data_IF_026398446119
#
_entry.id   IF_026398446119
#
_cell.length_a   1.000
_cell.length_b   1.000
_cell.length_c   1.000
_cell.angle_alpha   90.00
_cell.angle_beta   90.00
_cell.angle_gamma   90.00
#
_symmetry.space_group_name_H-M   'P 1'
#
loop_
_entity.id
_entity.type
_entity.pdbx_description
1 polymer ?
#
# COMPACT_ATOMS: atom_id res chain seq x y z
N UNK A 1 7.62 20.83 -18.24
CA UNK A 1 7.70 20.40 -19.89
C UNK A 1 6.59 19.97 -19.97
N UNK A 2 6.28 18.52 -20.26
CA UNK A 2 5.25 17.81 -20.44
C UNK A 2 3.54 18.45 -20.68
N UNK A 3 3.44 19.21 -19.23
CA UNK A 3 2.11 19.85 -19.00
C UNK A 3 1.71 20.60 -20.06
N UNK A 4 2.63 21.89 -20.54
CA UNK A 4 2.42 22.85 -21.37
C UNK A 4 1.82 21.86 -22.77
N UNK A 5 1.85 21.34 -23.11
CA UNK A 5 0.97 20.50 -24.07
C UNK A 5 0.04 19.46 -23.89
N UNK A 6 -0.51 19.81 -22.60
CA UNK A 6 -1.86 19.59 -22.29
C UNK A 6 -3.17 19.84 -23.63
N UNK A 7 -3.29 21.62 -23.52
CA UNK A 7 -4.46 22.39 -24.10
C UNK A 7 -4.49 21.82 -25.82
N UNK A 8 -3.17 21.65 -26.26
CA UNK A 8 -3.08 20.84 -27.78
C UNK A 8 -3.27 19.55 -27.90
N UNK A 9 -2.99 18.96 -26.85
CA UNK A 9 -3.66 17.63 -26.63
C UNK A 9 -5.45 17.44 -26.28
N UNK A 10 -5.63 18.64 -25.58
CA UNK A 10 -6.79 18.04 -25.63
C UNK A 10 -8.12 17.96 -26.78
N UNK A 11 -7.58 19.10 -27.29
CA UNK A 11 -8.26 19.43 -28.84
C UNK A 11 -7.94 18.68 -29.65
N UNK A 12 -6.57 18.34 -29.91
CA UNK A 12 -6.45 17.54 -30.81
C UNK A 12 -6.64 15.82 -30.55
N UNK A 13 -7.05 14.76 -29.39
CA UNK A 13 -7.74 13.48 -29.02
C UNK A 13 -9.09 13.96 -29.14
N UNK A 14 -10.06 14.90 -29.18
CA UNK A 14 -11.49 15.25 -29.00
C UNK A 14 -11.47 15.73 -30.81
N UNK A 15 -10.74 16.38 -31.16
CA UNK A 15 -11.51 16.75 -32.75
C UNK A 15 -10.87 14.87 -33.16
N UNK A 16 -9.68 14.38 -33.26
CA UNK A 16 -9.66 12.93 -34.09
C UNK A 16 -10.49 12.15 -33.19
N UNK A 17 -10.45 11.52 -32.04
CA UNK A 17 -11.74 10.82 -31.46
C UNK A 17 -12.94 10.92 -31.87
N UNK A 18 -13.18 12.61 -31.64
CA UNK A 18 -14.94 12.34 -32.60
C UNK A 18 -15.02 11.97 -33.96
N UNK A 19 -13.77 12.22 -34.97
CA UNK A 19 -13.62 11.85 -36.44
C UNK A 19 -13.82 10.06 -35.96
N UNK A 20 -12.99 9.43 -35.17
CA UNK A 20 -12.94 7.99 -34.88
C UNK A 20 -14.12 7.01 -34.81
N UNK A 21 -14.48 7.97 -33.56
CA UNK A 21 -16.36 7.62 -33.25
C UNK A 21 -17.06 7.54 -34.27
N UNK A 22 -17.48 8.33 -34.97
CA UNK A 22 -18.51 8.42 -36.58
C UNK A 22 -17.96 7.42 -37.22
N UNK A 23 -16.52 7.41 -37.76
CA UNK A 23 -16.17 6.09 -38.94
C UNK A 23 -16.71 4.87 -38.11
N UNK A 24 -16.53 4.69 -36.65
CA UNK A 24 -16.51 3.24 -36.32
C UNK A 24 -18.04 2.81 -36.16
N UNK A 25 -18.81 4.33 -35.95
CA UNK A 25 -20.57 4.05 -36.07
C UNK A 25 -20.96 4.12 -37.43
N UNK A 26 -20.68 4.72 -38.52
CA UNK A 26 -21.11 4.68 -39.85
C UNK A 26 -20.78 3.16 -39.83
N UNK A 27 -19.28 2.95 -40.23
CA UNK A 27 -19.00 1.06 -40.00
C UNK A 27 -20.17 0.31 -39.58
N UNK A 28 -20.55 0.43 -38.07
CA UNK A 28 -21.38 -0.12 -37.62
C UNK A 28 -22.87 0.07 -38.32
N UNK A 29 -23.32 0.84 -38.91
CA UNK A 29 -24.38 1.31 -39.99
C UNK A 29 -24.39 0.31 -41.03
N UNK A 30 -23.19 0.55 -41.86
CA UNK A 30 -23.18 -0.55 -42.80
C UNK A 30 -23.37 -1.55 -42.77
N UNK A 31 -22.60 -2.15 -41.89
CA UNK A 31 -22.33 -3.40 -41.32
C UNK A 31 -24.10 -3.93 -41.38
N UNK A 32 -24.62 -3.15 -40.50
CA UNK A 32 -26.12 -3.67 -40.28
C UNK A 32 -26.86 -3.77 -41.53
N UNK A 33 -26.83 -2.54 -42.55
CA UNK A 33 -27.02 -2.32 -43.78
C UNK A 33 -26.85 -3.83 -44.83
N UNK A 34 -25.81 -3.99 -44.72
CA UNK A 34 -25.48 -5.16 -45.43
C UNK A 34 -26.05 -6.71 -45.00
N UNK A 35 -26.03 -6.67 -43.44
CA UNK A 35 -27.22 -7.61 -42.92
C UNK A 35 -28.53 -7.57 -43.19
N UNK A 36 -28.98 -6.40 -43.84
CA UNK A 36 -30.14 -6.50 -44.05
C UNK A 36 -30.43 -6.53 -45.62
N UNK A 37 -29.59 -7.25 -46.46
CA UNK A 37 -29.73 -7.91 -47.58
C UNK A 37 -30.22 -8.96 -47.65
N UNK A 38 -31.16 -9.26 -49.00
CA UNK A 38 -31.99 -10.26 -48.73
C UNK A 38 -31.11 -12.18 -49.01
N UNK A 39 -29.82 -11.99 -50.01
CA UNK A 39 -29.11 -13.50 -49.74
C UNK A 39 -28.35 -13.24 -48.46
N UNK A 40 -28.01 -12.23 -47.71
CA UNK A 40 -27.38 -12.28 -46.40
C UNK A 40 -28.40 -12.66 -45.47
N UNK A 41 -29.32 -12.05 -45.15
CA UNK A 41 -30.60 -12.59 -44.89
C UNK A 41 -31.07 -14.29 -44.86
N UNK A 42 -31.26 -14.92 -45.79
CA UNK A 42 -31.66 -15.93 -46.13
C UNK A 42 -30.29 -17.08 -45.49
N UNK A 43 -28.73 -16.02 -45.72
CA UNK A 43 -28.06 -17.10 -45.61
C UNK A 43 -28.00 -17.29 -44.08
N UNK A 44 -28.39 -16.03 -43.05
CA UNK A 44 -28.03 -15.83 -41.91
C UNK A 44 -29.09 -16.74 -41.32
N UNK A 45 -30.30 -16.89 -41.68
CA UNK A 45 -31.82 -17.23 -41.87
C UNK A 45 -31.24 -18.96 -41.47
N UNK A 46 -30.45 -19.64 -42.47
CA UNK A 46 -30.13 -20.66 -42.71
C UNK A 46 -28.92 -21.38 -41.75
N UNK A 47 -28.11 -20.46 -41.36
CA UNK A 47 -27.23 -21.29 -40.47
C UNK A 47 -27.96 -21.11 -39.19
N UNK A 48 -28.92 -20.45 -39.18
CA UNK A 48 -29.72 -20.07 -37.65
C UNK A 48 -31.00 -21.15 -37.18
N UNK A 49 -31.17 -21.93 -38.63
CA UNK A 49 -32.15 -23.19 -38.64
C UNK A 49 -30.87 -24.27 -38.64
N UNK A 50 -30.17 -24.16 -39.13
CA UNK A 50 -29.14 -25.35 -38.82
C UNK A 50 -28.12 -25.22 -37.25
N UNK A 51 -27.91 -23.59 -36.86
CA UNK A 51 -27.32 -24.02 -35.73
C UNK A 51 -27.98 -23.68 -34.66
N UNK A 52 -29.51 -23.87 -34.45
CA UNK A 52 -30.54 -23.74 -33.57
C UNK A 52 -29.69 -24.65 -32.11
N UNK A 53 -29.45 -26.11 -32.41
CA UNK A 53 -29.12 -26.69 -31.47
C UNK A 53 -28.33 -26.18 -30.62
N UNK A 54 -26.79 -25.73 -31.46
CA UNK A 54 -25.57 -24.99 -30.71
C UNK A 54 -26.29 -23.70 -29.84
N UNK A 55 -27.23 -22.90 -29.95
CA UNK A 55 -27.75 -21.82 -29.38
C UNK A 55 -28.53 -22.60 -28.01
N UNK A 56 -29.24 -23.65 -28.36
CA UNK A 56 -30.03 -24.50 -26.86
C UNK A 56 -29.09 -24.77 -26.48
N UNK A 57 -27.57 -25.57 -26.54
CA UNK A 57 -26.59 -25.89 -26.19
C UNK A 57 -25.76 -25.14 -25.40
N UNK A 58 -25.24 -23.70 -25.30
CA UNK A 58 -25.34 -22.50 -25.18
C UNK A 58 -26.13 -22.50 -24.14
N UNK A 59 -27.32 -21.51 -24.18
CA UNK A 59 -28.64 -21.39 -23.10
C UNK A 59 -28.14 -22.21 -21.68
N UNK A 60 -28.38 -23.92 -22.58
CA UNK A 60 -27.93 -24.86 -20.98
C UNK A 60 -26.70 -24.99 -20.35
N UNK A 61 -25.86 -24.46 -21.35
CA UNK A 61 -24.22 -24.50 -20.36
C UNK A 61 -24.12 -23.04 -20.16
N UNK A 62 -25.19 -21.91 -20.04
CA UNK A 62 -25.23 -20.84 -19.36
C UNK A 62 -25.76 -21.18 -18.00
N UNK A 63 -26.94 -21.42 -18.29
CA UNK A 63 -27.88 -21.86 -16.98
C UNK A 63 -27.00 -23.31 -15.79
N UNK A 64 -26.30 -24.26 -16.47
CA UNK A 64 -25.85 -25.44 -15.73
C UNK A 64 -24.74 -24.73 -15.12
N UNK A 65 -23.82 -23.10 -15.15
CA UNK A 65 -23.10 -22.23 -14.53
C UNK A 65 -23.61 -21.61 -13.26
N UNK A 66 -25.01 -21.25 -14.06
CA UNK A 66 -25.47 -20.42 -12.58
C UNK A 66 -26.07 -21.67 -11.32
N UNK A 67 -26.69 -23.03 -12.00
CA UNK A 67 -27.26 -23.75 -10.73
C UNK A 67 -25.52 -24.42 -10.39
N UNK A 68 -24.42 -24.42 -10.60
CA UNK A 68 -23.13 -24.86 -10.21
C UNK A 68 -23.07 -23.63 -9.21
N UNK A 69 -23.03 -22.46 -9.58
CA UNK A 69 -22.80 -21.50 -8.91
C UNK A 69 -23.30 -21.17 -7.42
N UNK A 70 -24.68 -21.70 -7.62
CA UNK A 70 -25.93 -22.10 -6.06
C UNK A 70 -25.71 -22.83 -5.44
N UNK A 71 -25.61 -24.16 -6.06
CA UNK A 71 -25.56 -25.67 -5.17
C UNK A 71 -24.40 -25.26 -4.34
N UNK A 72 -22.67 -24.98 -5.13
CA UNK A 72 -21.51 -24.81 -4.46
C UNK A 72 -21.28 -23.99 -3.51
N UNK A 73 -22.15 -22.72 -3.89
CA UNK A 73 -22.09 -21.47 -2.77
C UNK A 73 -22.23 -21.62 -0.96
N UNK A 74 -21.67 -21.59 -0.17
CA UNK A 74 -22.13 -21.56 1.12
C UNK A 74 -22.70 -20.53 1.46
N UNK A 75 -23.83 -20.68 1.95
CA UNK A 75 -24.21 -19.46 2.51
C UNK A 75 -24.54 -19.26 3.92
N UNK A 76 -23.40 -19.44 4.50
CA UNK A 76 -23.44 -19.67 6.11
C UNK A 76 -22.35 -18.43 6.57
N UNK A 77 -21.50 -18.20 5.26
CA UNK A 77 -20.96 -16.71 5.18
C UNK A 77 -20.89 -15.90 4.72
N UNK A 78 -20.75 -14.45 5.00
CA UNK A 78 -20.52 -13.47 4.23
C UNK A 78 -20.26 -13.54 3.05
N UNK A 79 -20.61 -12.17 1.97
CA UNK A 79 -19.94 -12.93 0.35
C UNK A 79 -18.21 -12.25 0.40
N UNK A 80 -18.12 -11.60 1.76
CA UNK A 80 -16.93 -11.40 1.52
C UNK A 80 -15.71 -12.21 1.34
N UNK A 81 -15.82 -13.87 2.18
CA UNK A 81 -15.18 -14.90 2.64
C UNK A 81 -15.74 -16.04 1.29
N UNK A 82 -14.96 -16.30 0.47
CA UNK A 82 -14.50 -17.12 -0.65
C UNK A 82 -14.94 -18.76 0.28
N UNK A 83 -16.15 -19.39 0.63
CA UNK A 83 -16.66 -20.64 0.97
C UNK A 83 -17.16 -21.90 0.13
N UNK A 84 -16.74 -22.66 -0.20
CA UNK A 84 -16.75 -23.41 -1.08
C UNK A 84 -17.74 -24.92 -0.46
N UNK A 85 -19.21 -25.25 -0.54
CA UNK A 85 -19.51 -26.51 -0.37
C UNK A 85 -18.91 -27.75 -0.71
N UNK A 86 -18.76 -29.11 -0.17
CA UNK A 86 -17.96 -29.64 -0.71
C UNK A 86 -17.08 -30.00 -1.57
N UNK A 87 -15.95 -29.34 -1.32
CA UNK A 87 -14.65 -29.36 -2.08
C UNK A 87 -14.56 -30.34 -3.07
N UNK A 88 -14.90 -31.71 -2.81
CA UNK A 88 -14.82 -32.88 -3.59
C UNK A 88 -15.62 -32.91 -4.81
N UNK A 89 -16.24 -32.93 -4.49
CA UNK A 89 -17.65 -32.89 -5.74
C UNK A 89 -17.63 -31.18 -6.48
N UNK A 90 -17.01 -30.44 -5.98
CA UNK A 90 -16.57 -29.01 -6.89
C UNK A 90 -15.70 -29.35 -7.70
N UNK A 91 -14.60 -29.85 -7.69
CA UNK A 91 -13.69 -30.46 -7.70
C UNK A 91 -13.45 -31.53 -9.07
N UNK A 92 -14.59 -32.76 -8.91
CA UNK A 92 -15.05 -33.56 -10.13
C UNK A 92 -15.85 -32.86 -11.37
N UNK A 93 -16.63 -31.84 -10.50
CA UNK A 93 -17.51 -31.12 -11.45
C UNK A 93 -16.42 -30.40 -12.85
N UNK A 94 -15.30 -29.19 -11.69
CA UNK A 94 -14.52 -28.54 -12.74
C UNK A 94 -13.54 -29.59 -13.64
N UNK A 95 -13.43 -30.17 -13.51
CA UNK A 95 -12.76 -31.33 -14.17
C UNK A 95 -13.34 -31.62 -15.45
N UNK A 96 -14.96 -31.92 -15.45
CA UNK A 96 -15.35 -31.96 -16.65
C UNK A 96 -16.03 -30.70 -17.56
N UNK A 97 -16.35 -29.76 -16.60
CA UNK A 97 -16.11 -28.51 -16.81
C UNK A 97 -15.19 -27.90 -18.07
N UNK A 98 -13.54 -28.27 -17.64
CA UNK A 98 -12.88 -27.79 -18.28
C UNK A 98 -12.51 -28.45 -19.74
N UNK A 99 -13.27 -28.93 -20.44
CA UNK A 99 -13.59 -29.30 -21.73
C UNK A 99 -14.51 -29.17 -22.54
N UNK A 100 -16.15 -28.63 -21.96
CA UNK A 100 -16.78 -27.78 -21.95
C UNK A 100 -16.06 -26.01 -21.96
N UNK A 101 -14.94 -25.72 -21.55
CA UNK A 101 -14.91 -24.23 -20.72
C UNK A 101 -13.68 -24.10 -21.91
N UNK A 102 -12.78 -24.50 -22.65
CA UNK A 102 -11.65 -24.64 -23.65
C UNK A 102 -12.08 -24.00 -24.95
N UNK A 103 -12.83 -24.42 -25.18
CA UNK A 103 -13.46 -23.82 -27.29
C UNK A 103 -14.35 -22.40 -26.58
N UNK A 104 -14.91 -22.73 -25.35
CA UNK A 104 -15.21 -21.28 -24.60
C UNK A 104 -14.22 -19.95 -24.63
N UNK A 105 -13.24 -20.58 -23.88
CA UNK A 105 -11.89 -19.40 -23.71
C UNK A 105 -11.51 -18.90 -24.86
N UNK A 106 -11.62 -19.55 -26.25
CA UNK A 106 -11.28 -19.00 -27.88
C UNK A 106 -11.97 -18.07 -27.67
N UNK A 107 -13.39 -18.17 -27.69
CA UNK A 107 -14.56 -17.08 -28.43
C UNK A 107 -14.68 -15.99 -26.76
N UNK A 108 -13.84 -16.34 -25.86
CA UNK A 108 -14.00 -15.62 -24.62
C UNK A 108 -13.10 -14.70 -24.82
N UNK A 109 -11.34 -14.80 -25.33
CA UNK A 109 -10.34 -13.74 -25.57
C UNK A 109 -10.81 -13.32 -27.11
N UNK A 110 -11.43 -13.52 -27.71
CA UNK A 110 -11.66 -12.92 -29.01
C UNK A 110 -12.55 -11.81 -28.85
N UNK A 111 -13.72 -11.94 -27.99
CA UNK A 111 -14.53 -11.09 -27.28
C UNK A 111 -13.89 -10.02 -26.24
N UNK A 112 -12.36 -10.77 -25.54
CA UNK A 112 -12.46 -9.44 -24.60
C UNK A 112 -11.50 -8.29 -25.69
N UNK A 113 -10.80 -9.02 -26.84
CA UNK A 113 -9.81 -8.03 -27.64
C UNK A 113 -11.07 -6.83 -28.32
N UNK A 114 -12.12 -7.80 -29.09
CA UNK A 114 -13.50 -6.59 -29.29
C UNK A 114 -13.97 -5.75 -28.16
N UNK A 115 -14.02 -6.11 -26.95
CA UNK A 115 -14.83 -5.10 -26.06
C UNK A 115 -13.81 -4.35 -25.93
N UNK A 116 -12.25 -4.71 -25.71
CA UNK A 116 -11.47 -3.49 -25.41
C UNK A 116 -11.05 -2.50 -26.29
N UNK A 117 -11.25 -2.96 -27.76
CA UNK A 117 -10.96 -1.72 -28.46
C UNK A 117 -12.32 -0.98 -29.10
N UNK A 118 -13.73 -1.94 -28.36
CA UNK A 118 -14.84 -0.86 -28.82
C UNK A 118 -14.77 0.30 -27.69
N UNK A 119 -13.81 -0.12 -26.42
CA UNK A 119 -14.00 0.68 -25.04
C UNK A 119 -13.52 1.62 -25.18
N UNK A 120 -11.92 0.95 -25.81
CA UNK A 120 -10.56 2.14 -26.20
C UNK A 120 -11.29 3.23 -27.18
N UNK A 121 -11.97 2.47 -28.01
CA UNK A 121 -12.40 3.96 -29.41
C UNK A 121 -13.44 5.08 -28.49
N UNK A 122 -14.45 4.72 -27.66
CA UNK A 122 -15.48 5.10 -26.72
C UNK A 122 -14.53 6.07 -25.90
N UNK A 123 -13.49 5.76 -25.93
CA UNK A 123 -12.32 6.55 -24.50
C UNK A 123 -11.59 7.22 -25.26
N UNK A 124 -11.39 7.23 -26.62
CA UNK A 124 -10.45 8.05 -26.99
C UNK A 124 -10.61 9.73 -26.74
N UNK A 125 -11.60 10.03 -27.27
CA UNK A 125 -11.94 11.47 -26.86
C UNK A 125 -11.42 12.22 -25.52
N UNK A 126 -11.59 10.98 -24.15
CA UNK A 126 -11.33 11.46 -23.03
C UNK A 126 -9.90 11.32 -22.64
N UNK A 127 -9.31 12.66 -22.22
CA UNK A 127 -7.89 12.51 -22.12
C UNK A 127 -7.97 11.62 -20.43
N UNK A 128 -9.21 12.58 -19.70
CA UNK A 128 -8.95 12.26 -17.92
C UNK A 128 -8.53 10.92 -17.65
N UNK A 129 -8.95 9.76 -18.62
CA UNK A 129 -8.82 8.23 -18.66
C UNK A 129 -7.74 7.83 -19.73
N UNK A 130 -6.58 7.20 -19.04
CA UNK A 130 -5.81 6.31 -19.86
C UNK A 130 -6.73 4.95 -20.65
N UNK A 131 -6.23 4.66 -22.06
CA UNK A 131 -6.66 3.57 -22.37
C UNK A 131 -5.76 2.25 -22.45
N UNK A 132 -4.80 2.47 -21.83
CA UNK A 132 -3.89 1.52 -21.37
C UNK A 132 -3.89 1.27 -19.83
N UNK A 133 -4.14 -0.38 -20.38
CA UNK A 133 -4.29 -1.21 -18.65
C UNK A 133 -2.98 -0.29 -17.82
N UNK A 134 -3.52 -0.43 -16.32
CA UNK A 134 -2.71 -0.02 -15.22
C UNK A 134 -1.35 -0.91 -15.69
N UNK A 135 -0.47 -0.01 -14.79
CA UNK A 135 0.78 -0.15 -15.34
C UNK A 135 1.49 0.40 -17.03
N UNK A 136 0.92 0.36 -17.54
CA UNK A 136 1.42 0.95 -18.75
C UNK A 136 0.74 2.01 -19.33
N UNK A 137 -0.23 2.46 -18.00
CA UNK A 137 -0.78 3.95 -18.73
C UNK A 137 0.57 5.07 -18.68
N UNK A 138 2.16 5.07 -18.11
CA UNK A 138 2.85 5.42 -19.00
C UNK A 138 3.31 5.76 -20.34
N UNK A 139 2.87 5.16 -21.45
CA UNK A 139 2.76 5.20 -22.51
C UNK A 139 2.13 5.93 -23.16
N UNK A 140 0.97 6.14 -22.09
CA UNK A 140 -0.24 7.34 -22.78
C UNK A 140 0.13 8.72 -23.16
N UNK A 141 0.66 9.49 -23.43
CA UNK A 141 0.91 10.95 -23.96
C UNK A 141 0.10 11.59 -23.36
N UNK A 142 -1.06 11.42 -24.12
CA UNK A 142 -2.58 12.70 -23.10
C UNK A 142 -2.87 12.40 -22.18
N UNK A 143 -2.87 11.47 -21.44
CA UNK A 143 -3.05 11.12 -20.01
C UNK A 143 -1.95 11.58 -19.31
N UNK A 144 -0.23 11.46 -19.80
CA UNK A 144 0.71 11.64 -19.08
C UNK A 144 0.39 13.53 -18.99
N UNK A 145 0.29 13.83 -20.02
CA UNK A 145 0.27 15.34 -20.46
C UNK A 145 -0.82 16.16 -19.16
N UNK A 146 -2.06 15.47 -18.98
CA UNK A 146 -2.78 16.12 -18.15
C UNK A 146 -2.69 15.54 -16.50
N UNK A 147 -2.17 14.71 -16.12
CA UNK A 147 -1.56 14.29 -14.83
C UNK A 147 -0.62 15.81 -14.26
N UNK A 148 0.60 15.56 -15.54
CA UNK A 148 1.54 16.79 -15.68
C UNK A 148 0.86 17.90 -15.19
N UNK A 149 -0.46 18.23 -15.90
CA UNK A 149 -1.01 19.76 -15.92
C UNK A 149 -1.50 20.01 -14.78
N UNK A 150 -2.30 18.76 -14.43
CA UNK A 150 -3.04 18.69 -12.61
C UNK A 150 -1.98 19.12 -11.48
N UNK A 151 -1.35 18.43 -11.77
CA UNK A 151 0.38 18.66 -10.89
C UNK A 151 0.45 20.28 -11.03
N UNK A 152 0.50 20.85 -11.69
CA UNK A 152 1.40 22.46 -12.06
C UNK A 152 -0.17 22.88 -11.40
N UNK A 153 -1.42 22.70 -11.84
CA UNK A 153 -2.42 23.62 -11.59
C UNK A 153 -2.60 23.39 -9.60
N UNK A 154 -2.61 22.50 -9.28
CA UNK A 154 -2.71 22.11 -7.52
C UNK A 154 -1.52 22.86 -7.21
N UNK A 155 -0.09 22.51 -7.75
CA UNK A 155 1.05 23.56 -7.23
C UNK A 155 0.52 24.81 -7.07
N UNK A 156 0.56 25.65 -8.45
CA UNK A 156 0.08 27.06 -8.98
C UNK A 156 -0.98 27.63 -7.92
N UNK A 157 -2.17 27.04 -7.38
CA UNK A 157 -3.50 26.86 -7.50
C UNK A 157 -4.48 26.13 -6.34
N UNK A 158 -3.48 26.54 -5.49
CA UNK A 158 -3.27 25.49 -3.95
C UNK A 158 -4.77 26.33 -3.38
N UNK A 159 -6.23 26.74 -3.35
CA UNK A 159 -7.01 27.03 -2.95
C UNK A 159 -7.19 27.51 -1.22
N UNK A 160 -6.46 26.53 -0.96
CA UNK A 160 -5.85 26.53 1.24
C UNK A 160 -4.42 27.65 0.96
N UNK A 161 -3.94 27.65 -0.03
CA UNK A 161 -3.05 28.52 -0.11
C UNK A 161 -3.14 29.77 -0.19
N UNK A 162 -4.14 29.89 -1.04
CA UNK A 162 -4.68 31.20 -1.40
C UNK A 162 -5.63 32.10 -0.65
N UNK A 163 -6.07 30.94 -0.11
CA UNK A 163 -6.74 31.46 1.17
C UNK A 163 -6.29 32.11 2.53
N UNK A 164 -5.66 31.09 2.07
CA UNK A 164 -4.15 31.93 3.35
C UNK A 164 -3.28 32.93 3.73
N UNK A 165 -2.91 33.00 2.40
CA UNK A 165 -2.15 34.45 1.65
C UNK A 165 -3.22 35.23 1.37
N UNK A 166 -4.74 35.37 1.34
CA UNK A 166 -5.61 36.23 1.52
C UNK A 166 -5.95 36.39 2.94
N UNK A 167 -5.81 35.65 3.45
CA UNK A 167 -5.91 36.55 5.37
C UNK A 167 -4.77 36.97 5.50
N UNK A 168 -3.51 36.50 4.83
CA UNK A 168 -2.60 37.42 5.75
C UNK A 168 -2.82 38.66 5.07
N UNK A 169 -2.89 38.92 3.60
CA UNK A 169 -2.98 40.14 3.17
C UNK A 169 -4.00 41.18 3.67
N UNK A 170 -5.22 40.30 4.46
CA UNK A 170 -6.40 40.90 4.89
C UNK A 170 -6.18 41.87 6.04
N UNK A 171 -5.28 40.68 6.95
CA UNK A 171 -4.25 41.32 8.18
C UNK A 171 -3.74 42.38 8.05
N UNK A 172 -2.87 42.18 7.28
CA UNK A 172 -1.80 43.51 7.32
C UNK A 172 -2.59 44.64 6.59
N UNK A 173 -3.00 44.74 5.59
CA UNK A 173 -4.21 46.44 5.37
C UNK A 173 -5.13 46.43 6.56
N UNK A 174 -5.75 45.43 7.03
CA UNK A 174 -6.63 46.15 8.38
C UNK A 174 -6.14 46.44 9.30
N UNK A 175 -4.55 46.17 9.51
CA UNK A 175 -4.34 46.03 10.69
C UNK A 175 -4.17 47.65 11.54
N UNK A 176 -4.49 48.30 12.20
CA UNK A 176 -5.14 49.93 12.64
C UNK A 176 -3.97 50.37 13.00
N UNK A 177 -2.18 49.85 13.01
CA UNK A 177 -1.40 50.86 13.17
C UNK A 177 -0.43 51.15 12.11
N UNK A 178 -1.24 50.51 10.69
CA UNK A 178 -0.99 51.28 9.24
C UNK A 178 -2.45 52.34 8.93
N UNK A 179 -3.28 52.41 9.87
CA UNK A 179 -4.10 53.61 9.64
C UNK A 179 -4.01 54.26 10.21
N UNK A 180 -2.95 54.46 11.44
CA UNK A 180 -2.64 55.77 12.02
C UNK A 180 -2.29 57.03 12.20
N UNK A 181 -1.97 57.00 10.68
CA UNK A 181 -1.71 58.79 10.63
C UNK A 181 -3.16 59.82 10.23
N UNK A 182 -4.28 58.94 11.09
CA UNK A 182 -5.19 60.31 10.81
C UNK A 182 -5.51 60.36 12.39
N UNK A 183 -5.65 60.98 13.28
CA UNK A 183 -5.17 60.92 14.59
C UNK A 183 -6.70 60.91 14.96
N UNK A 184 -7.38 59.78 16.33
CA UNK A 184 -7.60 60.04 17.25
C UNK A 184 -7.12 58.64 18.82
N UNK A 185 -7.20 59.95 19.45
CA UNK A 185 -6.94 59.34 21.20
C UNK A 185 -7.33 57.59 21.11
N UNK A 186 -7.26 56.85 21.22
CA UNK A 186 -7.80 54.95 21.60
C UNK A 186 -7.10 54.98 23.51
N UNK A 187 -8.17 55.10 24.25
CA UNK A 187 -8.01 54.36 25.52
C UNK A 187 -7.60 52.83 25.31
N UNK A 188 -6.82 52.91 25.87
CA UNK A 188 -5.99 51.17 25.74
C UNK A 188 -6.98 49.76 26.45
N UNK A 189 -7.82 49.31 25.60
CA UNK A 189 -8.37 48.12 25.90
C UNK A 189 -7.31 47.27 26.79
N UNK A 190 -7.41 46.45 27.57
CA UNK A 190 -6.77 45.63 28.14
C UNK A 190 -6.90 43.88 26.63
N UNK A 191 -6.34 44.14 26.22
CA UNK A 191 -5.80 43.05 25.26
C UNK A 191 -4.40 41.77 25.88
N UNK A 192 -5.50 40.57 25.98
CA UNK A 192 -4.92 39.60 26.60
C UNK A 192 -3.40 39.56 25.18
N UNK A 193 -2.48 39.26 25.36
CA UNK A 193 -0.87 39.06 24.71
C UNK A 193 -2.29 38.02 23.79
N UNK A 194 -1.95 38.81 22.25
CA UNK A 194 -2.29 37.64 21.51
C UNK A 194 -1.39 36.39 21.64
N UNK A 195 0.19 36.48 21.30
CA UNK A 195 0.78 35.29 21.92
C UNK A 195 0.24 34.38 22.60
N UNK A 196 -0.63 34.98 23.75
CA UNK A 196 -0.95 33.83 24.87
C UNK A 196 -2.42 33.31 24.22
N UNK A 197 -2.94 33.62 23.13
CA UNK A 197 -4.32 33.32 22.90
C UNK A 197 -3.44 31.90 21.69
N UNK A 198 -2.75 32.66 20.83
CA UNK A 198 -2.15 31.34 19.96
C UNK A 198 -1.46 30.04 20.58
N UNK A 199 -0.80 30.65 21.72
CA UNK A 199 0.18 29.22 22.55
C UNK A 199 -1.25 28.47 22.79
N UNK A 200 -2.28 29.14 23.71
CA UNK A 200 -3.85 28.11 24.12
C UNK A 200 -4.11 27.37 22.82
N UNK A 201 -4.72 27.93 21.73
CA UNK A 201 -5.00 27.16 20.76
C UNK A 201 -4.08 26.43 19.98
N UNK A 202 -3.04 26.15 19.68
CA UNK A 202 -1.74 25.82 19.68
C UNK A 202 -1.62 24.23 20.13
N UNK A 203 -2.09 24.51 21.71
CA UNK A 203 -1.95 23.16 22.90
C UNK A 203 -3.24 22.48 22.56
N UNK A 204 -4.53 23.42 22.44
CA UNK A 204 -5.98 23.06 22.13
C UNK A 204 -5.78 21.69 20.91
N UNK A 205 -5.15 22.22 19.56
CA UNK A 205 -4.96 21.69 18.17
C UNK A 205 -4.28 20.49 19.01
N UNK A 206 -3.01 20.36 19.45
CA UNK A 206 -2.00 19.52 19.89
C UNK A 206 -2.64 18.14 20.70
N UNK A 207 -3.58 18.67 21.57
CA UNK A 207 -4.14 17.54 22.39
C UNK A 207 -5.41 17.06 21.66
N UNK A 208 -5.93 17.75 20.53
CA UNK A 208 -7.02 17.19 19.82
C UNK A 208 -6.73 16.27 18.52
N UNK A 209 -5.27 16.30 18.22
CA UNK A 209 -4.71 16.00 17.49
C UNK A 209 -2.67 15.35 17.68
N UNK A 210 -2.98 13.94 18.25
CA UNK A 210 -2.04 13.60 18.84
C UNK A 210 -0.37 13.23 17.93
N UNK A 211 -1.35 13.44 16.87
CA UNK A 211 -0.07 12.42 15.72
C UNK A 211 0.71 14.07 15.12
N UNK A 212 0.06 15.21 15.42
CA UNK A 212 0.69 16.48 14.83
C UNK A 212 1.67 16.73 16.13
N UNK A 213 1.31 16.03 17.10
CA UNK A 213 2.68 16.15 18.43
C UNK A 213 3.66 15.45 17.81
N UNK A 214 3.64 14.56 17.20
CA UNK A 214 5.06 13.84 17.38
C UNK A 214 6.01 14.44 15.55
N UNK A 215 5.00 14.85 14.87
CA UNK A 215 5.50 15.53 13.53
C UNK A 215 6.11 16.86 13.84
N UNK A 216 5.48 17.89 14.84
CA UNK A 216 6.14 19.18 15.44
C UNK A 216 7.65 18.61 15.91
N UNK A 217 7.85 18.23 17.06
CA UNK A 217 8.64 17.94 17.49
C UNK A 217 9.61 17.61 16.64
N UNK A 218 11.06 18.10 15.90
CA UNK A 218 12.04 17.72 15.08
C UNK A 218 12.38 16.52 15.60
N UNK A 219 12.81 16.37 14.38
CA UNK A 219 13.46 14.24 14.43
C UNK A 219 14.97 14.94 15.02
N UNK A 220 14.93 15.13 15.91
CA UNK A 220 16.31 14.68 16.59
C UNK A 220 17.08 13.84 16.52
N UNK A 221 16.65 12.59 15.15
CA UNK A 221 17.41 11.54 15.19
C UNK A 221 16.84 11.53 13.46
N UNK A 222 17.15 12.35 12.48
CA UNK A 222 17.13 12.03 11.24
C UNK A 222 18.67 12.25 10.84
N UNK A 223 19.17 11.03 10.38
CA UNK A 223 20.56 11.19 9.73
C UNK A 223 20.81 12.01 8.66
N UNK A 224 21.17 12.84 8.44
CA UNK A 224 21.46 13.87 7.22
C UNK A 224 21.88 12.99 6.35
N UNK A 225 21.18 13.03 4.87
CA UNK A 225 21.86 12.80 3.46
C UNK A 225 23.14 12.86 3.84
N UNK A 226 24.35 12.07 3.54
CA UNK A 226 25.60 12.22 3.78
C UNK A 226 26.06 13.55 2.43
N UNK A 227 26.23 14.91 2.68
CA UNK A 227 26.78 15.97 2.10
C UNK A 227 28.44 15.80 2.45
N UNK A 228 29.04 15.81 1.44
CA UNK A 228 31.00 16.00 1.63
C UNK A 228 31.47 17.40 2.00
N UNK A 229 32.15 17.37 2.98
CA UNK A 229 33.08 17.88 3.23
C UNK A 229 32.77 19.70 3.30
N UNK A 230 32.83 20.35 4.63
CA UNK A 230 34.28 21.07 4.67
C UNK A 230 34.44 21.48 6.38
N UNK A 231 35.40 21.56 6.88
CA UNK A 231 35.44 22.27 7.94
C UNK A 231 36.02 23.52 7.97
N UNK A 232 36.13 24.66 9.33
CA UNK A 232 35.87 24.31 10.79
C UNK A 232 36.18 25.84 11.12
N UNK A 233 35.46 26.19 12.88
CA UNK A 233 35.77 26.81 13.20
C UNK A 233 35.83 27.02 14.64
N UNK A 234 36.89 26.26 15.77
CA UNK A 234 36.83 26.81 17.00
C UNK A 234 35.33 26.70 18.46
N UNK A 235 35.52 25.52 18.47
CA UNK A 235 36.01 25.05 20.32
C UNK A 235 35.88 23.85 20.60
N UNK A 236 37.39 23.86 21.06
CA UNK A 236 37.75 22.70 22.19
C UNK A 236 36.92 22.67 23.69
N UNK A 237 36.20 21.83 23.90
CA UNK A 237 36.46 21.23 25.37
C UNK A 237 36.54 19.41 25.20
N UNK A 238 37.69 19.01 26.13
CA UNK A 238 37.85 17.99 26.54
C UNK A 238 37.79 18.07 28.03
N UNK A 239 36.73 16.76 27.96
CA UNK A 239 36.92 16.36 29.40
C UNK A 239 36.87 14.79 29.46
N UNK A 240 37.97 13.88 29.90
CA UNK A 240 37.74 12.81 30.43
C UNK A 240 38.36 13.06 31.58
N UNK A 241 37.58 12.07 32.52
CA UNK A 241 38.04 11.40 33.82
C UNK A 241 36.63 10.26 33.97
N UNK A 242 37.15 9.32 34.08
CA UNK A 242 36.97 8.70 34.92
C UNK A 242 35.79 8.13 36.30
N UNK A 243 34.88 7.45 36.29
CA UNK A 243 34.69 6.24 37.24
C UNK A 243 35.19 5.09 36.81
N UNK A 244 36.25 4.53 36.98
CA UNK A 244 36.70 2.79 37.55
C UNK A 244 35.85 2.30 38.58
N UNK A 245 35.98 1.41 38.43
CA UNK A 245 35.75 -0.31 39.36
C UNK A 245 36.40 -0.13 40.75
N UNK A 246 35.25 -0.78 41.03
CA UNK A 246 36.00 -2.22 42.14
C UNK A 246 34.90 -2.50 42.86
N UNK A 247 35.84 -4.08 42.94
CA UNK A 247 35.28 -5.11 44.23
C UNK A 247 33.88 -5.53 44.49
N UNK A 248 33.65 -6.73 44.21
CA UNK A 248 33.63 -7.79 44.43
C UNK A 248 33.60 -9.59 43.58
N UNK A 249 35.15 -9.61 44.05
CA UNK A 249 35.05 -11.40 43.51
C UNK A 249 34.98 -11.77 44.65
N UNK A 250 35.47 -13.39 44.46
CA UNK A 250 35.05 -14.76 45.71
C UNK A 250 33.52 -14.53 46.29
N UNK A 251 32.45 -15.11 45.74
CA UNK A 251 31.70 -16.06 46.24
C UNK A 251 31.19 -17.33 45.53
N UNK A 252 31.23 -18.50 45.20
CA UNK A 252 30.70 -19.73 44.61
C UNK A 252 31.75 -20.10 42.96
N UNK A 253 32.53 -20.69 43.30
CA UNK A 253 32.42 -21.69 42.16
C UNK A 253 31.64 -22.84 42.13
N UNK A 254 31.56 -23.65 41.64
CA UNK A 254 30.58 -24.77 41.56
C UNK A 254 29.26 -25.25 42.57
N UNK A 255 28.20 -24.83 42.35
CA UNK A 255 26.87 -25.51 42.17
C UNK A 255 26.04 -25.08 41.38
N UNK A 256 25.62 -26.07 40.82
CA UNK A 256 24.03 -26.22 39.53
C UNK A 256 24.18 -26.81 38.67
N UNK A 257 25.13 -27.75 38.18
CA UNK A 257 24.82 -28.61 36.96
C UNK A 257 23.14 -29.24 37.71
N UNK A 258 22.30 -28.79 37.85
CA UNK A 258 20.99 -29.68 37.42
C UNK A 258 20.14 -28.39 37.33
N UNK A 259 19.23 -28.68 36.04
CA UNK A 259 18.32 -27.92 35.51
C UNK A 259 18.60 -25.96 35.13
N UNK A 260 18.41 -26.08 33.67
CA UNK A 260 18.69 -25.08 32.96
C UNK A 260 16.94 -24.00 33.29
N UNK A 261 17.14 -23.14 33.67
CA UNK A 261 15.95 -22.10 33.98
C UNK A 261 14.84 -22.25 32.69
N UNK A 262 13.30 -22.60 33.27
CA UNK A 262 12.51 -22.10 32.34
C UNK A 262 12.81 -20.82 31.29
N UNK A 263 12.77 -20.95 30.11
CA UNK A 263 12.89 -19.72 29.41
C UNK A 263 11.53 -20.06 28.07
N UNK A 264 10.24 -18.99 27.65
CA UNK A 264 9.61 -19.96 27.07
C UNK A 264 9.90 -20.06 25.58
N UNK A 265 9.69 -20.96 24.73
CA UNK A 265 9.92 -21.12 23.43
C UNK A 265 9.40 -20.31 22.59
N UNK A 266 10.40 -19.89 21.18
CA UNK A 266 9.55 -19.14 20.26
C UNK A 266 8.15 -19.99 19.29
N UNK A 267 7.01 -19.60 19.71
CA UNK A 267 5.83 -20.28 18.85
C UNK A 267 5.58 -19.47 17.70
N UNK A 268 5.80 -20.24 15.88
CA UNK A 268 5.53 -19.47 14.86
C UNK A 268 4.20 -19.75 14.72
N UNK A 269 3.53 -20.62 15.18
CA UNK A 269 2.54 -21.15 14.44
C UNK A 269 0.94 -19.78 15.00
N UNK A 270 1.48 -19.36 15.99
CA UNK A 270 -0.16 -18.67 16.70
C UNK A 270 -0.70 -17.46 15.65
N UNK A 271 0.07 -16.24 14.94
CA UNK A 271 0.35 -15.35 14.38
C UNK A 271 0.80 -14.99 12.75
N UNK A 272 0.41 -15.13 11.34
CA UNK A 272 1.66 -15.25 10.85
C UNK A 272 1.81 -13.96 10.62
N UNK A 273 1.04 -12.45 10.77
CA UNK A 273 1.39 -11.15 10.63
C UNK A 273 1.81 -10.27 12.06
N UNK A 274 2.28 -11.15 12.79
CA UNK A 274 2.70 -10.56 14.11
C UNK A 274 3.83 -11.18 14.16
N UNK A 275 4.36 -12.10 13.74
CA UNK A 275 5.63 -13.23 14.06
C UNK A 275 6.82 -12.21 13.67
N UNK A 276 7.21 -11.49 13.04
CA UNK A 276 8.26 -10.27 12.96
C UNK A 276 8.61 -9.74 14.37
N UNK A 277 7.22 -8.88 14.83
CA UNK A 277 8.00 -8.37 15.90
C UNK A 277 7.58 -8.61 16.86
N UNK A 278 7.61 -10.04 17.20
CA UNK A 278 7.12 -11.26 18.21
C UNK A 278 8.57 -12.12 18.33
N UNK A 279 9.10 -12.10 16.99
CA UNK A 279 10.34 -12.38 17.15
C UNK A 279 11.23 -11.30 17.96
N UNK A 280 11.83 -10.35 17.49
CA UNK A 280 12.46 -8.68 17.92
C UNK A 280 12.22 -8.95 19.44
N UNK A 281 11.28 -9.35 20.04
CA UNK A 281 10.04 -8.73 21.64
C UNK A 281 11.41 -10.44 21.93
N UNK A 282 11.25 -11.47 21.67
CA UNK A 282 11.93 -12.84 21.75
C UNK A 282 13.39 -12.59 22.06
N UNK A 283 13.85 -12.32 21.02
CA UNK A 283 15.42 -11.95 20.62
C UNK A 283 15.89 -11.02 21.91
N UNK A 284 15.32 -9.94 22.10
CA UNK A 284 15.83 -8.75 23.41
C UNK A 284 15.91 -10.07 24.60
N UNK A 285 14.70 -10.12 24.70
CA UNK A 285 14.34 -11.03 26.14
C UNK A 285 15.12 -12.53 26.24
N UNK A 286 15.80 -13.02 24.80
CA UNK A 286 17.09 -14.10 24.99
C UNK A 286 18.30 -13.89 25.50
N UNK A 287 18.49 -12.66 24.56
CA UNK A 287 19.68 -11.59 25.30
C UNK A 287 20.13 -11.30 26.36
N UNK A 288 18.74 -10.62 26.89
CA UNK A 288 18.60 -10.01 28.44
C UNK A 288 18.89 -11.34 29.45
N UNK A 289 18.56 -12.63 28.71
CA UNK A 289 18.61 -13.59 29.43
C UNK A 289 20.19 -14.08 29.45
N UNK A 290 20.86 -14.46 28.27
CA UNK A 290 21.80 -14.38 28.28
C UNK A 290 22.71 -14.38 29.08
N UNK A 291 22.73 -12.13 29.15
CA UNK A 291 23.74 -11.16 30.12
C UNK A 291 23.38 -11.89 31.68
N UNK A 292 22.25 -12.34 31.83
CA UNK A 292 21.65 -12.63 33.01
C UNK A 292 22.43 -13.80 33.77
N UNK A 293 22.71 -14.68 33.03
CA UNK A 293 23.45 -15.80 32.94
C UNK A 293 25.18 -15.88 32.81
N UNK A 294 25.52 -14.56 32.90
CA UNK A 294 27.04 -14.49 32.28
C UNK A 294 27.56 -15.20 31.64
N UNK A 295 26.69 -15.51 30.19
CA UNK A 295 27.18 -16.63 29.37
C UNK A 295 27.90 -15.69 28.12
N UNK A 296 29.01 -15.79 28.41
CA UNK A 296 30.41 -14.66 27.27
C UNK A 296 30.43 -15.49 25.50
N UNK A 297 30.83 -16.97 25.86
CA UNK A 297 30.94 -17.92 24.72
C UNK A 297 29.76 -17.82 23.62
N UNK A 298 30.41 -17.50 22.35
CA UNK A 298 30.02 -17.35 21.31
C UNK A 298 29.61 -19.33 21.23
N UNK A 299 29.97 -20.04 21.01
CA UNK A 299 29.06 -21.68 21.20
C UNK A 299 28.57 -21.96 21.69
N UNK A 300 28.25 -21.17 22.67
CA UNK A 300 27.36 -21.90 24.25
C UNK A 300 26.20 -20.68 24.05
N UNK A 301 26.63 -19.64 23.37
CA UNK A 301 25.39 -18.81 23.26
C UNK A 301 24.45 -19.78 22.16
N UNK A 302 25.45 -20.13 20.82
CA UNK A 302 24.26 -20.68 19.97
C UNK A 302 23.55 -21.97 20.25
N UNK A 303 24.01 -22.95 20.74
CA UNK A 303 23.62 -23.99 21.55
C UNK A 303 22.68 -23.51 22.26
N UNK A 304 22.41 -22.38 23.26
CA UNK A 304 21.26 -22.10 23.87
C UNK A 304 20.41 -21.60 23.19
N UNK A 305 20.37 -20.73 22.12
CA UNK A 305 19.92 -20.15 21.15
C UNK A 305 18.44 -21.33 20.53
N UNK A 306 19.19 -22.55 19.85
CA UNK A 306 18.98 -23.68 19.33
C UNK A 306 17.80 -24.71 20.01
N UNK A 307 18.39 -24.72 21.50
CA UNK A 307 17.57 -25.24 22.71
C UNK A 307 16.51 -24.66 23.40
N UNK A 308 16.22 -23.29 23.19
CA UNK A 308 15.46 -22.28 23.73
C UNK A 308 14.19 -22.19 22.45
N UNK A 309 15.07 -21.98 21.25
CA UNK A 309 13.81 -21.44 20.19
C UNK A 309 12.65 -22.37 20.47
N UNK A 310 12.65 -23.49 20.71
CA UNK A 310 11.60 -24.88 20.44
C UNK A 310 11.77 -25.03 18.90
N UNK A 311 10.71 -26.53 19.29
CA UNK A 311 10.81 -27.29 18.09
C UNK A 311 10.85 -26.82 16.93
N UNK A 312 9.07 -25.94 16.38
CA UNK A 312 9.14 -26.07 15.19
C UNK A 312 9.93 -24.61 14.54
N UNK A 313 10.83 -23.46 15.10
CA UNK A 313 11.92 -22.95 14.82
C UNK A 313 13.06 -23.52 14.54
N UNK A 314 13.33 -24.40 15.14
CA UNK A 314 14.36 -25.26 15.34
C UNK A 314 14.24 -26.21 13.41
N UNK A 315 13.54 -26.63 13.79
CA UNK A 315 13.17 -27.27 12.38
C UNK A 315 13.06 -26.03 11.16
N UNK A 316 12.91 -25.14 10.97
CA UNK A 316 12.98 -23.85 10.32
C UNK A 316 14.60 -23.24 10.26
N UNK A 317 15.43 -23.24 11.00
CA UNK A 317 16.59 -23.46 11.42
C UNK A 317 17.50 -24.38 10.61
N UNK A 318 16.99 -25.88 10.55
CA UNK A 318 17.89 -26.69 9.37
C UNK A 318 17.34 -26.35 8.16
N UNK A 319 16.37 -25.80 7.70
CA UNK A 319 16.01 -25.61 6.71
C UNK A 319 17.19 -24.30 6.33
N UNK A 320 17.79 -23.41 6.94
CA UNK A 320 18.26 -22.38 6.31
C UNK A 320 19.55 -22.93 5.83
N UNK A 321 20.19 -22.62 4.75
CA UNK A 321 21.64 -22.28 3.89
C UNK A 321 22.15 -21.56 4.74
N UNK A 322 23.13 -21.88 4.66
CA UNK A 322 24.45 -21.04 5.25
C UNK A 322 24.96 -19.72 6.79
N UNK A 323 24.31 -20.85 7.58
CA UNK A 323 24.16 -20.46 8.90
C UNK A 323 25.39 -20.31 9.91
N UNK A 324 26.16 -20.73 9.02
CA UNK A 324 28.07 -20.44 10.11
C UNK A 324 28.36 -21.84 10.90
N UNK A 325 29.40 -21.71 11.45
CA UNK A 325 30.21 -22.72 12.14
C UNK A 325 29.69 -22.33 13.92
N UNK A 326 30.00 -23.50 14.16
CA UNK A 326 29.29 -23.67 15.65
C UNK A 326 29.55 -22.33 16.37
N UNK A 327 30.76 -21.37 16.27
CA UNK A 327 31.46 -20.12 17.17
C UNK A 327 30.67 -19.15 16.44
N UNK A 328 30.12 -19.24 15.63
CA UNK A 328 29.16 -17.67 14.80
C UNK A 328 27.61 -18.05 15.23
N UNK A 329 27.59 -17.34 16.58
CA UNK A 329 26.02 -17.14 17.18
C UNK A 329 25.36 -16.31 16.09
N UNK A 330 26.01 -14.64 15.93
CA UNK A 330 25.39 -13.43 14.58
C UNK A 330 24.78 -14.05 13.97
N UNK A 331 25.97 -15.09 13.00
CA UNK A 331 25.03 -15.25 11.80
C UNK A 331 23.82 -16.27 11.64
N UNK A 332 24.26 -16.88 13.16
CA UNK A 332 23.03 -17.50 12.89
C UNK A 332 21.10 -16.58 13.84
N UNK A 333 21.34 -15.86 14.09
CA UNK A 333 20.67 -15.35 14.45
C UNK A 333 20.12 -14.08 13.23
N UNK A 334 20.92 -13.40 12.81
CA UNK A 334 20.77 -12.99 11.13
C UNK A 334 19.77 -13.66 10.29
N UNK A 335 20.52 -15.07 10.03
CA UNK A 335 19.38 -15.56 9.17
C UNK A 335 18.12 -15.93 9.31
N UNK A 336 17.95 -16.06 10.86
CA UNK A 336 16.39 -16.13 11.20
C UNK A 336 15.73 -15.18 11.53
N UNK A 337 16.45 -13.83 11.79
CA UNK A 337 16.01 -12.56 11.55
C UNK A 337 15.27 -12.02 10.39
N UNK A 338 16.24 -12.57 9.35
CA UNK A 338 15.70 -12.21 7.78
C UNK A 338 14.93 -13.25 7.68
N UNK A 339 14.74 -14.53 8.31
CA UNK A 339 13.28 -15.64 7.46
C UNK A 339 12.43 -14.76 8.54
N UNK A 340 12.26 -14.64 9.71
CA UNK A 340 10.99 -14.10 10.68
C UNK A 340 10.45 -12.66 10.42
N UNK A 341 11.76 -11.37 9.88
CA UNK A 341 11.37 -10.23 9.45
C UNK A 341 9.90 -10.55 8.09
N UNK A 342 8.90 -9.78 8.13
CA UNK A 342 7.61 -10.15 6.86
C UNK A 342 8.43 -9.43 5.83
N UNK A 343 9.23 -9.96 4.41
CA UNK A 343 9.73 -8.75 3.16
C UNK A 343 8.31 -7.85 3.44
N UNK A 344 8.22 -6.88 3.79
CA UNK A 344 7.76 -5.63 3.71
C UNK A 344 7.01 -5.06 2.40
N UNK A 345 6.04 -5.85 1.83
CA UNK A 345 5.49 -5.83 0.77
C UNK A 345 5.25 -4.59 0.32
N UNK A 346 5.58 -3.51 -0.32
CA UNK A 346 5.28 -2.49 -0.60
C UNK A 346 4.14 -1.77 -0.94
N UNK A 347 3.69 -3.16 -1.75
CA UNK A 347 2.46 -2.85 -2.72
C UNK A 347 1.14 -3.18 -1.53
N UNK A 348 1.40 -3.96 -0.62
CA UNK A 348 0.29 -4.05 0.35
C UNK A 348 0.03 -2.81 1.32
N UNK A 349 1.10 -2.74 2.00
CA UNK A 349 1.34 -1.59 2.58
C UNK A 349 0.58 0.03 2.06
N UNK A 350 0.79 -0.08 0.60
CA UNK A 350 0.40 0.86 -0.23
C UNK A 350 -1.13 0.71 -0.67
N UNK A 351 -1.63 -0.62 -0.79
CA UNK A 351 -2.97 -0.84 -0.64
C UNK A 351 -3.59 -0.29 0.59
N UNK A 352 -3.26 -0.71 1.70
CA UNK A 352 -3.77 -0.62 3.38
C UNK A 352 -3.83 1.13 3.12
N UNK A 353 -2.74 1.81 2.88
CA UNK A 353 -2.75 3.30 3.18
C UNK A 353 -4.14 4.02 2.25
N UNK A 354 -3.99 3.64 1.16
CA UNK A 354 -4.78 3.84 0.06
C UNK A 354 -6.46 3.40 0.46
N UNK A 355 -6.98 2.41 1.63
CA UNK A 355 -7.71 2.39 2.35
C UNK A 355 -8.22 2.98 3.36
N UNK A 356 -7.22 3.93 4.20
CA UNK A 356 -7.26 4.74 5.18
C UNK A 356 -8.59 5.61 4.87
N UNK A 357 -9.61 5.88 5.69
CA UNK A 357 -10.23 6.77 5.01
C UNK A 357 -10.78 7.63 7.08
N UNK A 358 -11.02 9.35 6.37
CA UNK A 358 -10.91 9.86 7.91
C UNK A 358 -12.31 9.64 8.17
N UNK A 359 -12.47 9.20 9.34
CA UNK A 359 -13.56 8.86 9.65
C UNK A 359 -13.80 10.11 10.65
N UNK A 360 -14.69 11.20 10.61
CA UNK A 360 -15.51 12.76 11.12
C UNK A 360 -16.67 11.77 12.29
N UNK A 361 -16.09 11.86 13.62
CA UNK A 361 -16.74 11.73 14.55
C UNK A 361 -17.56 13.04 14.59
N UNK A 362 -18.70 13.18 14.75
CA UNK A 362 -19.72 13.98 14.67
C UNK A 362 -19.77 13.69 16.07
N UNK A 363 -19.46 14.75 17.41
CA UNK A 363 -19.83 14.47 18.23
C UNK A 363 -20.94 15.49 18.40
N UNK A 364 -22.31 14.84 18.95
CA UNK A 364 -23.54 15.46 19.38
C UNK A 364 -23.39 16.26 20.57
#
# INVERSE_FOLDING_TARGET
GKGLRYHSYQIGYFLWGYILVLLLLSFTFFVIYLLSLDPVQDLVVNYMKRGGVYLIVAIFSWLSLRIITVIFRDNSYSKDVISINNRNAYMVISYFWFFIGLPMGFFSAVLRILKAMAVGALMLPRIDHSVMPDGFQRLDRGFNAYICYLHVETAYRNPVLRVFCQMLVDETQNNPRNVQTLGMNRVRKWTFSAQSRARWFLALTLARNPQLASDRKPDVQAPQPAQAGHARYGDVVVEIDQFCADNTAFIQDNALASALPPFPPFNVDDDATTTGQRWDKWTKRFNNFLLAMNITDATRKRALLLHYIGPSAFDIFETLTDTGEAKDYDKAIDRLTEHFTPQRNIDYETYLFRQARQHYRLKR
#
